data_IF_659554427048
#
_entry.id   IF_659554427048
#
_cell.length_a   1.000
_cell.length_b   1.000
_cell.length_c   1.000
_cell.angle_alpha   90.00
_cell.angle_beta   90.00
_cell.angle_gamma   90.00
#
_symmetry.space_group_name_H-M   'P 1'
#
loop_
_entity.id
_entity.type
_entity.pdbx_description
1 polymer ?
#
# COMPACT_ATOMS: atom_id res chain seq x y z
N UNK A 1 73.12 -37.97 -12.92
CA UNK A 1 72.42 -37.41 -13.88
C UNK A 1 70.98 -37.77 -13.97
N UNK A 2 70.74 -38.95 -14.13
CA UNK A 2 69.79 -39.86 -14.74
C UNK A 2 68.76 -39.60 -13.75
N UNK A 3 68.68 -39.63 -12.19
CA UNK A 3 67.92 -39.65 -11.43
C UNK A 3 67.53 -38.18 -11.17
N UNK A 4 67.96 -37.04 -10.94
CA UNK A 4 67.38 -35.80 -11.14
C UNK A 4 66.91 -35.61 -12.41
N UNK A 5 67.13 -36.17 -13.88
CA UNK A 5 66.03 -36.00 -14.87
C UNK A 5 64.94 -36.53 -14.43
N UNK A 6 65.03 -37.91 -13.76
CA UNK A 6 63.28 -38.56 -13.53
C UNK A 6 62.79 -37.47 -12.61
N UNK A 7 62.85 -37.17 -11.70
CA UNK A 7 62.73 -36.30 -10.26
C UNK A 7 61.83 -34.64 -11.16
N UNK A 8 62.64 -34.46 -12.45
CA UNK A 8 61.81 -33.07 -12.66
C UNK A 8 60.81 -33.21 -13.45
N UNK A 9 61.09 -34.59 -14.41
CA UNK A 9 59.56 -35.03 -15.22
C UNK A 9 58.83 -35.45 -13.90
N UNK A 10 59.00 -36.08 -13.12
CA UNK A 10 57.94 -36.53 -12.12
C UNK A 10 57.08 -35.13 -11.49
N UNK A 11 58.56 -34.20 -11.33
CA UNK A 11 57.46 -32.86 -11.36
C UNK A 11 56.41 -31.83 -12.12
N UNK A 12 57.21 -32.32 -13.30
CA UNK A 12 56.34 -31.25 -14.49
C UNK A 12 55.00 -32.24 -14.83
N UNK A 13 54.95 -33.33 -15.04
CA UNK A 13 53.90 -34.06 -14.48
C UNK A 13 52.91 -33.56 -13.74
N UNK A 14 53.55 -33.39 -12.33
CA UNK A 14 52.65 -33.00 -11.35
C UNK A 14 51.56 -31.83 -11.43
N UNK A 15 52.29 -30.92 -12.16
CA UNK A 15 52.16 -29.51 -11.96
C UNK A 15 50.51 -29.56 -13.29
N UNK A 16 50.60 -30.46 -14.36
CA UNK A 16 49.53 -30.56 -15.30
C UNK A 16 48.13 -31.18 -14.85
N UNK A 17 48.13 -31.32 -13.56
CA UNK A 17 46.93 -31.56 -13.14
C UNK A 17 45.54 -30.62 -12.29
N UNK A 18 45.97 -29.57 -12.16
CA UNK A 18 45.48 -28.57 -11.72
C UNK A 18 44.50 -27.73 -12.71
N UNK A 19 43.36 -27.65 -12.48
CA UNK A 19 42.52 -26.90 -13.26
C UNK A 19 41.69 -27.87 -13.93
N UNK A 20 40.96 -28.45 -13.01
CA UNK A 20 39.40 -28.54 -13.68
C UNK A 20 38.19 -27.62 -13.22
N UNK A 21 38.49 -26.23 -13.61
CA UNK A 21 37.52 -25.23 -13.32
C UNK A 21 35.97 -25.83 -13.42
N UNK A 22 35.14 -26.18 -12.43
CA UNK A 22 33.90 -26.51 -12.11
C UNK A 22 33.05 -25.54 -13.10
N UNK A 23 33.16 -25.22 -14.23
CA UNK A 23 32.16 -23.85 -14.85
C UNK A 23 30.65 -24.50 -13.88
N UNK A 24 30.52 -23.61 -12.98
CA UNK A 24 29.25 -23.36 -12.63
C UNK A 24 28.25 -22.81 -13.27
N UNK A 25 27.72 -23.46 -14.26
CA UNK A 25 26.83 -23.19 -15.17
C UNK A 25 25.74 -22.35 -14.50
N UNK A 26 25.58 -21.19 -15.07
CA UNK A 26 24.79 -19.84 -14.98
C UNK A 26 23.49 -20.50 -14.75
N UNK A 27 23.07 -19.91 -14.24
CA UNK A 27 21.38 -20.88 -14.16
C UNK A 27 20.94 -19.46 -15.37
N UNK A 28 20.64 -20.83 -16.48
CA UNK A 28 19.73 -20.19 -17.56
C UNK A 28 18.56 -19.10 -17.17
N UNK A 29 18.74 -18.27 -17.26
CA UNK A 29 17.25 -17.01 -17.41
C UNK A 29 16.11 -18.03 -17.45
N UNK A 30 15.11 -17.99 -16.30
CA UNK A 30 13.74 -18.74 -16.85
C UNK A 30 13.07 -17.47 -17.09
N UNK A 31 13.24 -17.38 -18.58
CA UNK A 31 12.23 -16.61 -19.34
C UNK A 31 10.89 -17.24 -19.42
N UNK A 32 10.26 -16.17 -18.54
CA UNK A 32 8.53 -16.40 -18.49
C UNK A 32 7.97 -15.43 -19.41
N UNK A 33 7.45 -15.83 -20.49
CA UNK A 33 7.01 -14.38 -21.31
C UNK A 33 6.17 -14.17 -20.34
N UNK A 34 6.47 -12.13 -20.70
CA UNK A 34 5.75 -11.40 -20.06
C UNK A 34 4.44 -11.31 -19.94
N UNK A 35 3.74 -12.08 -20.73
CA UNK A 35 2.31 -12.40 -20.70
C UNK A 35 1.46 -13.24 -20.10
N UNK A 36 2.47 -14.35 -19.02
CA UNK A 36 1.72 -15.26 -18.47
C UNK A 36 2.23 -14.54 -16.94
N UNK A 37 3.31 -13.81 -16.45
CA UNK A 37 3.41 -13.10 -15.83
C UNK A 37 2.13 -12.15 -15.68
N UNK A 38 2.42 -11.34 -16.39
CA UNK A 38 1.31 -10.22 -16.04
C UNK A 38 -0.14 -11.20 -16.13
N UNK A 39 -0.65 -12.45 -16.31
CA UNK A 39 -2.02 -12.86 -16.06
C UNK A 39 -2.00 -13.27 -14.86
N UNK A 40 -1.09 -13.90 -14.57
CA UNK A 40 -0.91 -14.48 -12.88
C UNK A 40 -1.38 -13.74 -11.71
N UNK A 41 -0.12 -12.02 -11.68
CA UNK A 41 -0.35 -11.29 -11.35
C UNK A 41 -1.86 -10.41 -10.67
N UNK A 42 -2.51 -10.30 -12.60
CA UNK A 42 -3.67 -10.10 -11.75
C UNK A 42 -4.87 -11.13 -11.43
N UNK A 43 -4.80 -12.39 -11.95
CA UNK A 43 -5.34 -12.65 -10.87
C UNK A 43 -5.32 -13.27 -9.35
N UNK A 44 -4.07 -13.27 -8.88
CA UNK A 44 -3.52 -12.95 -7.71
C UNK A 44 -4.01 -11.82 -7.08
N UNK A 45 -4.45 -10.31 -7.38
CA UNK A 45 -4.32 -9.15 -7.29
C UNK A 45 -6.04 -9.58 -7.28
N UNK A 46 -7.13 -10.19 -8.08
CA UNK A 46 -8.46 -9.84 -8.06
C UNK A 46 -8.81 -11.12 -6.72
N UNK A 47 -7.89 -11.97 -6.45
CA UNK A 47 -8.09 -13.18 -5.35
C UNK A 47 -8.24 -12.12 -4.08
N UNK A 48 -7.10 -11.34 -3.92
CA UNK A 48 -6.36 -10.60 -2.69
C UNK A 48 -7.89 -9.60 -2.28
N UNK A 49 -7.97 -8.83 -3.29
CA UNK A 49 -9.38 -7.75 -3.41
C UNK A 49 -10.49 -8.71 -3.23
N UNK A 50 -11.51 -9.15 -3.90
CA UNK A 50 -12.16 -10.40 -3.35
C UNK A 50 -11.97 -10.65 -2.08
N UNK A 51 -11.33 -11.37 -1.88
CA UNK A 51 -10.83 -11.89 -0.24
C UNK A 51 -11.08 -10.38 0.98
N UNK A 52 -10.54 -9.29 0.59
CA UNK A 52 -10.74 -8.15 1.52
C UNK A 52 -11.96 -7.59 1.67
N UNK A 53 -12.73 -7.28 0.13
CA UNK A 53 -13.86 -6.95 0.11
C UNK A 53 -15.04 -8.09 0.95
N UNK A 54 -14.87 -9.65 0.49
CA UNK A 54 -15.81 -10.28 1.60
C UNK A 54 -15.76 -9.82 3.29
N UNK A 55 -14.35 -9.85 3.66
CA UNK A 55 -13.68 -9.36 4.94
C UNK A 55 -14.68 -8.07 5.33
N UNK A 56 -14.37 -6.82 4.85
CA UNK A 56 -15.32 -5.65 4.86
C UNK A 56 -16.68 -5.78 5.25
N UNK A 57 -17.51 -6.44 4.30
CA UNK A 57 -18.69 -6.80 4.08
C UNK A 57 -19.62 -7.28 5.30
N UNK A 58 -18.40 -8.21 5.70
CA UNK A 58 -18.45 -9.04 6.87
C UNK A 58 -18.88 -7.78 7.96
N UNK A 59 -17.76 -7.36 8.46
CA UNK A 59 -17.76 -6.21 8.96
C UNK A 59 -18.65 -5.08 9.45
N UNK A 60 -18.74 -4.75 7.71
CA UNK A 60 -20.30 -3.63 7.58
C UNK A 60 -21.91 -4.68 7.94
N UNK A 61 -21.88 -5.48 7.85
CA UNK A 61 -23.21 -6.32 8.40
C UNK A 61 -23.25 -6.36 9.50
N UNK A 62 -22.08 -6.83 10.71
CA UNK A 62 -21.64 -6.92 11.62
C UNK A 62 -22.21 -5.46 12.59
N UNK A 63 -21.87 -4.25 11.80
CA UNK A 63 -22.30 -3.09 12.61
C UNK A 63 -23.32 -2.56 11.83
N UNK A 64 -24.80 -2.92 12.66
CA UNK A 64 -25.88 -3.04 13.11
C UNK A 64 -26.09 -0.96 13.11
N UNK A 65 -25.55 -0.51 13.92
CA UNK A 65 -25.68 0.82 14.59
C UNK A 65 -25.47 1.91 13.38
N UNK A 66 -24.44 1.61 12.21
CA UNK A 66 -24.72 2.60 10.98
C UNK A 66 -24.93 2.02 10.21
N UNK A 67 -25.42 3.47 9.09
CA UNK A 67 -25.48 2.78 7.84
C UNK A 67 -23.68 2.61 6.48
N UNK A 68 -23.19 2.25 6.24
CA UNK A 68 -22.10 2.30 5.23
C UNK A 68 -23.12 2.44 3.94
N UNK A 69 -21.92 3.45 2.72
CA UNK A 69 -22.19 4.10 1.80
C UNK A 69 -20.70 3.42 1.33
N UNK A 70 -21.20 2.27 -0.07
CA UNK A 70 -20.46 2.06 -0.91
C UNK A 70 -19.82 3.44 -1.66
N UNK A 71 -18.64 3.70 -1.84
CA UNK A 71 -17.82 4.58 -3.02
C UNK A 71 -17.77 3.55 -4.40
N UNK A 72 -17.99 5.12 -5.51
CA UNK A 72 -17.38 4.41 -6.73
C UNK A 72 -16.32 3.90 -6.82
N UNK A 73 -15.31 4.05 -6.22
CA UNK A 73 -13.77 4.10 -6.02
C UNK A 73 -13.19 2.72 -5.55
N UNK A 74 -14.35 1.59 -5.06
CA UNK A 74 -14.11 0.47 -4.64
C UNK A 74 -14.00 0.68 -3.19
N UNK A 75 -13.99 1.52 -1.93
CA UNK A 75 -14.01 1.85 -0.71
C UNK A 75 -15.45 1.86 0.05
N UNK A 76 -15.69 1.97 1.26
CA UNK A 76 -16.95 1.61 2.15
C UNK A 76 -16.80 3.26 3.40
N UNK A 77 -17.74 3.84 3.10
CA UNK A 77 -17.61 4.59 4.70
C UNK A 77 -19.06 5.12 5.27
N UNK A 78 -19.07 5.38 6.35
CA UNK A 78 -20.02 6.22 7.29
C UNK A 78 -19.64 7.44 7.88
N UNK A 79 -20.62 7.99 8.08
CA UNK A 79 -20.40 9.14 8.47
C UNK A 79 -20.76 9.36 10.15
N UNK A 80 -19.57 9.57 11.15
CA UNK A 80 -19.49 9.81 12.34
C UNK A 80 -19.86 11.20 12.85
N UNK A 81 -19.77 12.70 12.28
CA UNK A 81 -20.46 13.51 12.16
C UNK A 81 -20.71 13.67 11.07
N UNK A 82 -21.89 14.29 10.51
CA UNK A 82 -22.61 15.25 9.41
C UNK A 82 -22.76 16.43 9.47
N UNK A 83 -22.67 16.98 8.84
CA UNK A 83 -22.92 19.03 8.58
C UNK A 83 -23.74 18.49 7.20
N UNK A 84 -25.10 19.25 7.72
CA UNK A 84 -26.34 18.93 7.02
C UNK A 84 -26.25 20.30 6.43
N UNK A 85 -25.13 21.76 7.01
CA UNK A 85 -25.47 23.28 6.08
C UNK A 85 -24.36 23.04 4.89
N UNK A 86 -25.17 23.53 3.92
CA UNK A 86 -24.63 23.77 2.85
C UNK A 86 -23.18 23.96 2.51
N UNK A 87 -21.89 23.68 2.56
CA UNK A 87 -20.71 24.04 2.76
C UNK A 87 -19.91 23.62 1.67
N UNK A 88 -18.98 23.75 1.34
CA UNK A 88 -17.49 23.90 0.73
C UNK A 88 -17.18 22.49 0.48
N UNK A 89 -16.95 21.34 -0.20
CA UNK A 89 -16.01 20.21 -0.67
C UNK A 89 -14.49 20.89 -1.03
N UNK A 90 -13.78 20.00 -0.90
CA UNK A 90 -12.49 20.12 -0.44
C UNK A 90 -12.21 20.28 -2.25
N UNK A 91 -11.93 20.76 -3.20
CA UNK A 91 -10.93 21.07 -4.47
C UNK A 91 -9.95 20.92 -5.15
N UNK A 92 -9.39 20.45 -6.19
CA UNK A 92 -8.02 20.68 -6.49
C UNK A 92 -7.44 22.01 -6.05
N UNK A 93 -6.61 22.19 -5.29
CA UNK A 93 -5.53 23.12 -4.86
C UNK A 93 -6.27 23.80 -3.89
N UNK A 94 -6.95 23.39 -3.31
CA UNK A 94 -7.50 23.49 -1.72
C UNK A 94 -6.51 23.06 -0.92
N UNK A 95 -6.43 23.51 0.25
CA UNK A 95 -5.85 23.47 1.51
C UNK A 95 -6.70 22.56 2.51
N UNK A 96 -6.56 21.49 2.72
CA UNK A 96 -7.37 20.88 3.87
C UNK A 96 -6.76 20.38 4.83
N UNK A 97 -6.97 20.82 6.29
CA UNK A 97 -6.64 20.59 7.08
C UNK A 97 -7.63 19.11 8.64
N UNK A 98 -6.65 18.12 8.75
CA UNK A 98 -6.94 17.30 9.03
C UNK A 98 -6.55 16.38 10.18
N UNK A 99 -7.14 15.67 10.99
CA UNK A 99 -6.87 14.25 12.05
C UNK A 99 -7.20 12.91 11.29
N UNK A 100 -6.49 12.36 11.57
CA UNK A 100 -6.91 10.54 11.61
C UNK A 100 -6.28 9.69 12.34
N UNK A 101 -7.35 8.32 12.34
CA UNK A 101 -6.64 7.06 12.92
C UNK A 101 -6.74 6.08 12.34
N UNK A 102 -5.81 5.43 12.43
CA UNK A 102 -5.37 4.33 11.45
C UNK A 102 -5.82 2.52 12.63
N UNK A 103 -6.56 1.94 12.12
CA UNK A 103 -6.88 0.64 12.94
C UNK A 103 -6.54 -0.22 11.60
N UNK A 104 -6.80 -1.22 12.00
CA UNK A 104 -7.10 -3.12 11.07
C UNK A 104 -8.20 -3.16 11.16
N UNK A 105 -9.01 -4.16 10.12
CA UNK A 105 -10.07 -4.66 10.19
C UNK A 105 -10.66 -5.36 11.24
N UNK A 106 -9.84 -5.50 12.83
CA UNK A 106 -10.20 -6.10 13.73
C UNK A 106 -10.09 -4.97 15.21
N UNK A 107 -10.40 -3.74 14.33
CA UNK A 107 -10.61 -2.58 15.22
C UNK A 107 -9.00 -2.13 16.44
N UNK A 108 -8.07 -2.95 16.23
CA UNK A 108 -7.22 -2.57 16.91
C UNK A 108 -6.17 -1.57 16.21
N UNK A 109 -5.56 -0.39 17.36
CA UNK A 109 -5.35 0.77 16.51
C UNK A 109 -3.64 0.48 16.22
N UNK A 110 -3.59 1.04 15.16
CA UNK A 110 -1.98 1.04 14.45
C UNK A 110 -1.59 2.03 14.71
N UNK A 111 -2.03 3.53 14.35
CA UNK A 111 -1.79 4.71 14.46
C UNK A 111 -2.90 5.56 15.16
N UNK A 112 -2.43 6.09 16.17
CA UNK A 112 -3.36 7.20 17.12
C UNK A 112 -3.28 8.87 16.60
N UNK A 113 -4.28 9.18 16.76
CA UNK A 113 -4.28 10.79 16.17
C UNK A 113 -3.11 11.56 16.49
N UNK A 114 -2.52 11.21 17.96
CA UNK A 114 -1.40 11.90 18.21
C UNK A 114 -0.10 11.45 17.39
N UNK A 115 0.13 9.89 16.88
CA UNK A 115 0.62 9.65 16.37
C UNK A 115 0.93 10.02 15.09
N UNK A 116 0.08 10.08 14.71
CA UNK A 116 -0.18 10.61 13.06
C UNK A 116 0.12 12.13 12.83
N UNK A 117 -0.22 12.93 13.93
CA UNK A 117 -0.19 14.05 13.84
C UNK A 117 -1.39 15.38 12.97
N UNK A 118 -1.69 16.87 13.29
CA UNK A 118 -2.79 17.30 12.58
C UNK A 118 -1.89 17.49 11.22
N UNK A 119 -2.67 17.03 10.18
CA UNK A 119 -2.01 16.64 8.36
C UNK A 119 -2.28 18.23 7.70
N UNK A 120 -1.96 18.28 6.50
CA UNK A 120 -2.30 19.80 6.03
C UNK A 120 -2.17 19.09 5.21
N UNK A 121 -3.18 19.04 3.75
CA UNK A 121 -3.21 18.08 2.73
C UNK A 121 -3.21 19.38 1.31
N UNK A 122 -2.22 19.35 0.49
CA UNK A 122 -2.71 20.05 -0.50
C UNK A 122 -3.34 19.04 -2.02
N UNK A 123 -5.06 19.84 -2.28
CA UNK A 123 -5.58 18.68 -3.00
C UNK A 123 -4.93 18.62 -4.06
N UNK A 124 -5.34 16.94 -4.54
CA UNK A 124 -4.16 16.48 -5.61
C UNK A 124 -3.00 17.06 -6.38
N UNK A 125 -2.22 18.07 -5.27
CA UNK A 125 -1.12 18.25 -4.95
C UNK A 125 0.10 18.06 -4.79
N UNK A 126 -0.49 16.94 -3.90
CA UNK A 126 0.33 15.84 -3.19
C UNK A 126 0.17 14.96 -3.08
N UNK A 127 1.21 14.02 -2.78
CA UNK A 127 0.88 12.51 -2.56
C UNK A 127 0.71 11.55 -0.87
N UNK A 128 -0.35 11.65 -0.79
CA UNK A 128 -1.05 10.62 0.21
C UNK A 128 -1.56 9.50 0.04
N UNK A 129 -1.89 9.02 0.81
CA UNK A 129 -2.79 7.61 0.73
C UNK A 129 -4.19 7.41 -0.21
N UNK A 130 -4.24 6.79 -1.14
CA UNK A 130 -5.43 6.88 -1.85
C UNK A 130 -6.31 7.33 -1.81
N UNK A 131 -7.02 5.95 -0.88
CA UNK A 131 -8.36 6.37 0.18
C UNK A 131 -8.48 7.51 0.45
N UNK A 132 -7.88 8.55 1.27
CA UNK A 132 -8.09 9.64 2.13
C UNK A 132 -7.64 10.71 0.94
N UNK A 133 -6.85 10.67 -0.32
CA UNK A 133 -7.00 11.49 -1.31
C UNK A 133 -8.71 11.47 -1.83
N UNK A 134 -9.01 10.86 -2.16
CA UNK A 134 -10.51 10.45 -2.52
C UNK A 134 -11.61 10.94 -1.67
N UNK A 135 -11.31 10.26 -0.28
CA UNK A 135 -12.32 10.62 0.60
C UNK A 135 -12.62 11.93 1.59
N UNK A 136 -11.50 12.54 1.57
CA UNK A 136 -11.24 14.19 2.03
C UNK A 136 -12.10 14.58 1.26
N UNK A 137 -12.28 14.48 -0.02
CA UNK A 137 -13.31 15.18 -1.38
C UNK A 137 -14.93 15.10 -0.99
N UNK A 138 -14.93 14.17 -0.80
CA UNK A 138 -16.05 13.85 -0.03
C UNK A 138 -16.42 14.68 1.60
N UNK A 139 -15.94 15.12 2.30
CA UNK A 139 -16.04 15.55 3.68
C UNK A 139 -16.10 17.21 3.21
N UNK A 140 -17.20 18.14 4.25
CA UNK A 140 -17.36 19.25 4.61
C UNK A 140 -16.28 19.50 5.78
N UNK A 141 -16.22 20.62 5.94
CA UNK A 141 -15.69 21.42 7.51
C UNK A 141 -16.19 20.62 8.95
N UNK A 142 -15.58 20.61 9.54
CA UNK A 142 -16.42 19.59 10.91
C UNK A 142 -16.74 18.31 10.71
N UNK A 143 -17.15 17.80 9.60
CA UNK A 143 -17.40 16.43 9.77
C UNK A 143 -16.42 15.26 9.94
N UNK A 144 -16.76 14.05 10.62
CA UNK A 144 -16.07 12.99 10.91
C UNK A 144 -16.59 11.34 9.79
N UNK A 145 -16.09 11.25 9.27
CA UNK A 145 -16.06 10.00 8.30
C UNK A 145 -15.63 8.79 8.69
N UNK A 146 -15.92 7.87 9.02
CA UNK A 146 -14.72 6.27 8.92
C UNK A 146 -14.83 5.50 7.75
N UNK A 147 -13.96 5.30 7.42
CA UNK A 147 -13.51 4.83 5.72
C UNK A 147 -12.59 3.13 5.98
N UNK A 148 -13.47 2.31 5.18
CA UNK A 148 -13.04 1.06 4.79
C UNK A 148 -12.35 1.03 3.77
N UNK A 149 -10.59 1.01 4.00
CA UNK A 149 -10.34 0.36 2.84
C UNK A 149 -9.82 -0.43 2.90
N UNK A 150 -10.46 -0.94 1.48
CA UNK A 150 -9.22 -2.14 1.02
C UNK A 150 -7.94 -1.60 0.84
N UNK A 151 -6.92 -2.84 0.94
CA UNK A 151 -5.25 -2.71 0.75
C UNK A 151 -4.98 -1.26 0.03
N UNK A 152 -5.31 -1.79 -1.64
CA UNK A 152 -4.88 -1.14 -2.88
C UNK A 152 -5.42 0.21 -2.29
N UNK A 153 -6.48 0.79 -1.46
CA UNK A 153 -6.42 1.99 -1.87
C UNK A 153 -5.78 3.15 -0.11
N UNK A 154 -5.16 2.25 0.75
CA UNK A 154 -4.14 2.08 1.59
C UNK A 154 -2.96 2.53 1.20
N UNK A 155 -2.08 1.88 1.53
CA UNK A 155 -0.63 1.40 1.65
C UNK A 155 -0.04 0.75 0.36
N UNK A 156 -1.17 -0.41 0.22
CA UNK A 156 -1.11 -1.41 -0.80
C UNK A 156 0.51 -2.76 -0.82
N UNK A 157 0.30 -2.93 -1.76
CA UNK A 157 1.47 -3.64 -1.59
C UNK A 157 3.18 -3.60 -0.51
N UNK A 158 3.17 -2.74 -0.84
CA UNK A 158 4.32 -1.70 -0.32
C UNK A 158 4.33 -1.76 1.37
N UNK A 159 3.36 -1.30 1.96
CA UNK A 159 2.97 -1.35 3.20
C UNK A 159 3.52 0.42 3.68
N UNK A 160 4.12 0.59 5.18
CA UNK A 160 4.64 2.05 5.51
C UNK A 160 5.74 2.11 5.84
N UNK A 161 6.29 0.98 5.49
CA UNK A 161 7.79 0.81 6.25
C UNK A 161 8.14 0.65 7.68
N UNK A 162 7.14 0.75 8.60
CA UNK A 162 6.50 0.81 10.12
C UNK A 162 5.82 0.17 10.97
N UNK A 163 4.41 0.39 10.68
CA UNK A 163 3.51 -0.08 11.64
C UNK A 163 2.22 -1.24 9.91
N UNK A 164 2.38 -0.42 9.34
CA UNK A 164 1.23 -1.56 8.31
C UNK A 164 1.89 -2.46 7.38
N UNK A 165 1.67 -3.49 7.08
CA UNK A 165 1.97 -4.63 6.43
C UNK A 165 1.77 -4.48 5.14
N UNK A 166 2.27 -5.52 4.55
CA UNK A 166 1.73 -5.60 3.04
C UNK A 166 0.35 -5.88 2.89
N UNK A 167 0.21 -5.43 1.63
CA UNK A 167 -1.39 -5.71 1.72
C UNK A 167 -2.88 -5.95 3.04
N UNK A 168 -2.16 -4.70 3.46
CA UNK A 168 -3.48 -4.43 4.85
C UNK A 168 -4.09 -3.45 4.83
N UNK A 169 -5.63 -4.27 4.51
CA UNK A 169 -6.87 -3.39 4.41
C UNK A 169 -7.33 -2.70 5.80
N UNK A 170 -7.62 -1.34 5.95
CA UNK A 170 -7.57 0.03 6.97
C UNK A 170 -8.79 0.15 7.07
N UNK A 171 -9.13 0.41 8.23
CA UNK A 171 -10.14 1.35 9.11
C UNK A 171 -9.57 2.50 9.37
N UNK A 172 -10.09 4.09 8.56
CA UNK A 172 -9.55 5.09 8.77
C UNK A 172 -10.64 5.74 9.30
N UNK A 173 -10.74 6.64 10.47
CA UNK A 173 -11.10 7.33 10.98
C UNK A 173 -11.22 9.03 11.09
N UNK A 174 -11.40 10.09 10.21
CA UNK A 174 -10.52 11.32 9.43
C UNK A 174 -11.58 12.05 10.14
N UNK A 175 -11.33 13.07 10.64
CA UNK A 175 -12.24 14.54 11.34
C UNK A 175 -11.56 15.52 10.00
N UNK A 176 -12.10 16.67 9.08
CA UNK A 176 -11.76 17.53 8.78
C UNK A 176 -12.13 19.06 9.11
N UNK A 177 -10.65 19.26 10.31
CA UNK A 177 -11.05 20.32 10.98
C UNK A 177 -11.11 21.95 10.00
N UNK A 178 -10.35 21.85 8.97
CA UNK A 178 -11.02 23.24 8.28
C UNK A 178 -10.12 23.14 6.68
N UNK A 179 -11.03 23.65 5.52
CA UNK A 179 -10.91 24.00 4.09
C UNK A 179 -10.27 25.25 4.39
N UNK A 180 -8.95 25.67 3.33
CA UNK A 180 -8.49 26.83 3.28
C UNK A 180 -8.77 27.23 1.24
N UNK A 181 -9.77 27.88 0.52
CA UNK A 181 -10.00 27.88 -0.33
C UNK A 181 -8.35 28.20 -1.67
N UNK A 182 -8.16 27.80 -2.28
CA UNK A 182 -7.17 28.18 -3.49
C UNK A 182 -7.62 29.31 -3.94
N UNK A 183 -7.13 30.78 -4.16
CA UNK A 183 -7.61 31.94 -4.58
C UNK A 183 -7.56 32.06 -5.92
N UNK A 184 -6.92 31.12 -6.88
CA UNK A 184 -6.74 31.21 -8.11
C UNK A 184 -7.76 29.89 -8.86
N UNK A 185 -8.70 28.96 -8.22
CA UNK A 185 -9.03 27.98 -9.04
C UNK A 185 -8.44 27.93 -10.58
N UNK A 186 -8.32 26.78 -10.83
CA UNK A 186 -7.59 26.70 -12.48
C UNK A 186 -8.99 26.15 -12.88
#
# INVERSE_FOLDING_TARGET
MKKLTYILIVFIILTLTSCSQQQEQARKPISHTSGTFIKESIERNKILVASEEKTIDSLIKNDTLKQYIASSKGYWYKYETKIEEPTAFPKRGDIAFFDYEIKDLKSRIIYTKLETKPQTYYVDKENIMMGLRDGIKLMKKGETITFLFPSHMAYGYHGDDKKIGTNEPLICTVTLNDIKLDPKPK
#
